data_IF_249914419568
#
_entry.id   IF_249914419568
#
_cell.length_a   1.000
_cell.length_b   1.000
_cell.length_c   1.000
_cell.angle_alpha   90.00
_cell.angle_beta   90.00
_cell.angle_gamma   90.00
#
_symmetry.space_group_name_H-M   'P 1'
#
loop_
_entity.id
_entity.type
_entity.pdbx_description
1 polymer ?
#
# COMPACT_ATOMS: atom_id res chain seq x y z
N UNK A 1 -19.38 10.61 -23.06
CA UNK A 1 -20.00 11.79 -22.38
C UNK A 1 -19.59 11.60 -21.07
N UNK A 2 -20.21 10.43 -19.80
CA UNK A 2 -19.76 10.40 -18.62
C UNK A 2 -18.16 10.41 -18.17
N UNK A 3 -17.34 9.86 -18.57
CA UNK A 3 -16.07 9.73 -18.17
C UNK A 3 -15.27 11.29 -18.25
N UNK A 4 -16.08 12.48 -19.10
CA UNK A 4 -15.29 13.49 -19.41
C UNK A 4 -15.98 14.14 -18.11
N UNK A 5 -17.33 13.82 -17.89
CA UNK A 5 -17.68 14.67 -16.86
C UNK A 5 -17.22 14.98 -15.03
N UNK A 6 -16.65 12.92 -15.20
CA UNK A 6 -15.91 12.88 -13.69
C UNK A 6 -14.47 13.11 -14.00
N UNK A 7 -13.92 13.73 -14.96
CA UNK A 7 -12.56 13.91 -14.93
C UNK A 7 -11.99 15.38 -14.63
N UNK A 8 -13.36 16.09 -15.45
CA UNK A 8 -13.59 17.12 -15.39
C UNK A 8 -14.29 17.86 -13.53
N UNK A 9 -14.82 17.13 -12.86
CA UNK A 9 -14.78 17.36 -11.35
C UNK A 9 -13.81 16.94 -10.46
N UNK A 10 -12.70 15.96 -11.03
CA UNK A 10 -11.57 15.84 -10.27
C UNK A 10 -10.76 17.05 -10.67
N UNK A 11 -10.67 17.85 -11.84
CA UNK A 11 -9.66 19.05 -11.98
C UNK A 11 -10.34 20.08 -11.32
N UNK A 12 -11.56 20.12 -11.19
CA UNK A 12 -12.26 21.44 -10.05
C UNK A 12 -11.29 21.06 -8.35
N UNK A 13 -11.53 19.93 -8.18
CA UNK A 13 -11.39 19.38 -6.98
C UNK A 13 -9.54 19.56 -6.78
N UNK A 14 -9.04 18.97 -7.74
CA UNK A 14 -7.57 19.62 -7.78
C UNK A 14 -7.25 21.23 -8.05
N UNK A 15 -8.17 22.12 -8.26
CA UNK A 15 -7.91 23.85 -7.86
C UNK A 15 -8.32 24.13 -7.37
N UNK A 16 -9.72 23.56 -6.13
CA UNK A 16 -9.67 23.75 -5.42
C UNK A 16 -8.62 23.80 -3.80
N UNK A 17 -8.10 22.27 -4.52
CA UNK A 17 -7.07 22.09 -3.45
C UNK A 17 -5.89 22.94 -3.33
N UNK A 18 -5.41 23.70 -5.00
CA UNK A 18 -4.11 24.43 -5.11
C UNK A 18 -4.82 25.71 -4.20
N UNK A 19 -5.56 25.98 -4.55
CA UNK A 19 -6.24 27.64 -3.85
C UNK A 19 -6.39 27.59 -2.19
N UNK A 20 -5.86 26.16 -1.80
CA UNK A 20 -6.42 26.11 -0.26
C UNK A 20 -7.87 26.57 0.03
N UNK A 21 -8.98 25.42 -0.86
CA UNK A 21 -10.07 26.07 0.16
C UNK A 21 -10.36 24.97 1.13
N UNK A 22 -10.60 25.98 2.21
CA UNK A 22 -10.85 25.13 3.69
C UNK A 22 -11.83 24.19 3.36
N UNK A 23 -13.10 24.40 2.89
CA UNK A 23 -13.96 23.61 2.58
C UNK A 23 -13.58 22.54 2.10
N UNK A 24 -13.15 22.97 1.07
CA UNK A 24 -13.01 21.42 0.36
C UNK A 24 -11.78 20.38 1.00
N UNK A 25 -10.61 21.32 1.23
CA UNK A 25 -9.75 20.79 2.05
C UNK A 25 -10.36 19.81 3.45
N UNK A 26 -11.01 20.42 4.34
CA UNK A 26 -11.81 19.77 5.07
C UNK A 26 -12.63 18.42 5.17
N UNK A 27 -13.57 18.39 4.03
CA UNK A 27 -14.19 17.98 3.29
C UNK A 27 -13.21 16.58 3.13
N UNK A 28 -12.56 16.81 1.88
CA UNK A 28 -11.64 15.98 1.46
C UNK A 28 -11.19 14.99 2.85
N UNK A 29 -10.55 15.82 3.89
CA UNK A 29 -10.05 14.80 5.00
C UNK A 29 -10.55 14.09 6.04
N UNK A 30 -12.04 14.95 6.08
CA UNK A 30 -12.98 14.00 6.87
C UNK A 30 -13.71 12.94 6.01
N UNK A 31 -13.65 13.05 4.99
CA UNK A 31 -15.04 12.40 3.89
C UNK A 31 -13.23 10.80 3.90
N UNK A 32 -12.58 10.71 3.88
CA UNK A 32 -11.51 9.98 3.57
C UNK A 32 -10.81 8.91 4.54
N UNK A 33 -11.01 9.90 5.38
CA UNK A 33 -10.29 8.76 7.15
C UNK A 33 -10.95 7.80 7.29
N UNK A 34 -12.18 7.16 7.20
CA UNK A 34 -12.47 5.70 7.25
C UNK A 34 -11.82 4.94 6.86
N UNK A 35 -11.83 4.80 5.76
CA UNK A 35 -10.97 3.68 4.63
C UNK A 35 -9.28 3.44 5.27
N UNK A 36 -8.78 4.45 5.53
CA UNK A 36 -7.40 4.71 5.95
C UNK A 36 -7.49 4.39 7.02
N UNK A 37 -8.73 4.25 8.44
CA UNK A 37 -8.65 3.85 9.73
C UNK A 37 -8.76 2.52 9.83
N UNK A 38 -9.70 2.07 9.26
CA UNK A 38 -10.00 0.46 8.91
C UNK A 38 -8.81 -0.34 7.99
N UNK A 39 -8.04 0.20 7.29
CA UNK A 39 -7.21 -0.79 6.72
C UNK A 39 -6.05 -0.57 7.98
N UNK A 40 -5.24 0.59 8.30
CA UNK A 40 -4.47 0.54 9.48
C UNK A 40 -4.85 -0.29 10.91
N UNK A 41 -5.86 -0.36 11.21
CA UNK A 41 -6.72 -1.23 12.33
C UNK A 41 -6.15 -2.30 12.11
N UNK A 42 -7.04 -2.76 10.58
CA UNK A 42 -6.65 -3.93 10.13
C UNK A 42 -5.37 -4.60 10.40
N UNK A 43 -4.28 -4.05 10.06
CA UNK A 43 -2.70 -4.25 9.79
C UNK A 43 -2.32 -3.84 11.08
N UNK A 44 -2.54 -4.09 12.22
CA UNK A 44 -2.05 -4.01 13.46
C UNK A 44 -1.60 -2.72 14.17
N UNK A 45 -2.29 -1.89 13.56
CA UNK A 45 -2.43 -0.18 13.81
C UNK A 45 -3.17 -0.01 14.72
N UNK A 46 -3.18 0.95 16.10
CA UNK A 46 -3.72 1.79 16.37
C UNK A 46 -4.67 3.15 15.92
N UNK A 47 -5.84 3.29 16.70
CA UNK A 47 -6.78 4.62 16.77
C UNK A 47 -5.81 6.04 16.17
N UNK A 48 -4.71 5.72 17.50
CA UNK A 48 -3.74 7.29 17.07
C UNK A 48 -2.72 6.83 16.15
N UNK A 49 -2.53 6.14 15.70
CA UNK A 49 -1.04 5.71 14.63
C UNK A 49 -1.94 6.47 13.45
N UNK A 50 -2.85 5.77 13.07
CA UNK A 50 -4.05 5.80 12.16
C UNK A 50 -4.59 7.30 11.89
N UNK A 51 -4.20 8.10 12.56
CA UNK A 51 -4.88 9.14 12.72
C UNK A 51 -3.64 10.23 12.29
N UNK A 52 -2.23 9.81 12.76
CA UNK A 52 -0.92 9.96 12.60
C UNK A 52 -0.50 10.47 10.93
N UNK A 53 -0.61 8.71 10.82
CA UNK A 53 -0.70 8.63 9.40
C UNK A 53 -1.30 8.60 8.18
N UNK A 54 -2.22 9.13 8.73
CA UNK A 54 -3.23 9.47 7.79
C UNK A 54 -3.23 11.12 7.34
N UNK A 55 -2.66 12.18 8.96
CA UNK A 55 -2.56 13.46 8.40
C UNK A 55 -1.40 13.48 7.81
N UNK A 56 0.19 12.83 7.87
CA UNK A 56 0.98 12.96 7.05
C UNK A 56 0.54 12.84 6.00
N UNK A 57 -0.26 11.48 5.30
CA UNK A 57 -0.43 11.15 3.98
C UNK A 57 -1.08 12.44 3.42
N UNK A 58 -2.28 12.88 4.12
CA UNK A 58 -2.84 14.26 3.75
C UNK A 58 -1.56 15.28 3.32
N UNK A 59 -1.07 15.68 3.70
CA UNK A 59 -0.17 16.79 3.83
C UNK A 59 0.94 16.26 2.79
N UNK A 60 1.07 15.28 2.66
CA UNK A 60 1.90 15.14 1.31
C UNK A 60 1.29 15.14 0.05
N UNK A 61 0.12 14.71 -0.13
CA UNK A 61 -0.74 15.00 -1.24
C UNK A 61 -1.24 16.48 -1.42
N UNK A 62 -1.37 17.01 -0.46
CA UNK A 62 -1.71 18.54 -0.61
C UNK A 62 -0.44 19.35 -1.35
N UNK A 63 0.53 19.12 -0.97
CA UNK A 63 2.09 19.29 -1.03
C UNK A 63 2.13 18.29 -2.90
N UNK A 64 2.03 17.42 -3.04
CA UNK A 64 2.10 16.88 -4.50
C UNK A 64 1.08 17.53 -5.60
N UNK A 65 -0.15 17.75 -4.82
CA UNK A 65 -0.99 18.83 -5.72
C UNK A 65 -0.25 20.32 -5.99
N UNK A 66 -0.77 20.93 -5.10
CA UNK A 66 0.26 22.25 -5.07
C UNK A 66 1.28 22.49 -6.06
N UNK A 67 2.35 21.87 -5.89
CA UNK A 67 3.43 21.16 -6.99
C UNK A 67 3.50 20.97 -7.86
N UNK A 68 2.05 20.76 -8.61
CA UNK A 68 1.74 19.75 -10.03
C UNK A 68 2.16 18.85 -10.07
N UNK A 69 2.50 17.76 -9.25
CA UNK A 69 2.93 16.57 -9.16
C UNK A 69 2.07 15.33 -9.49
N UNK A 70 0.55 16.09 -9.06
CA UNK A 70 -0.45 14.89 -9.30
C UNK A 70 -1.22 15.60 -10.66
N UNK A 71 -1.76 14.63 -11.34
CA UNK A 71 -3.00 14.86 -12.80
C UNK A 71 -3.96 13.92 -12.34
N UNK A 72 -5.13 14.23 -12.35
CA UNK A 72 -6.21 12.66 -12.24
C UNK A 72 -6.71 12.70 -13.97
N UNK A 73 -6.60 11.20 -13.52
CA UNK A 73 -6.85 9.90 -14.74
C UNK A 73 -8.11 9.49 -14.50
N UNK A 74 -8.78 9.58 -13.62
CA UNK A 74 -10.16 9.11 -13.15
C UNK A 74 -11.77 9.45 -12.00
N UNK A 75 -12.45 9.34 -11.81
CA UNK A 75 -13.60 9.96 -10.77
C UNK A 75 -12.90 10.27 -9.66
N UNK A 76 -11.85 8.87 -9.09
CA UNK A 76 -11.60 8.91 -7.11
C UNK A 76 -10.55 8.93 -7.85
N UNK A 77 -9.49 9.98 -8.45
CA UNK A 77 -8.26 9.76 -8.65
C UNK A 77 -7.42 10.96 -7.52
N UNK A 78 -8.01 11.94 -7.07
CA UNK A 78 -7.76 12.44 -5.47
C UNK A 78 -7.79 11.60 -4.06
N UNK A 79 -9.06 10.97 -4.26
CA UNK A 79 -9.25 10.06 -3.08
C UNK A 79 -8.46 8.65 -2.71
N UNK A 80 -8.30 8.00 -4.38
CA UNK A 80 -7.37 6.88 -4.44
C UNK A 80 -6.12 7.08 -4.45
N UNK A 81 -5.75 8.24 -4.61
CA UNK A 81 -3.84 8.77 -4.58
C UNK A 81 -3.64 9.04 -2.60
N UNK A 82 -4.55 9.34 -2.20
CA UNK A 82 -4.58 9.93 -0.65
C UNK A 82 -4.72 8.15 -0.04
N UNK A 83 -5.72 7.96 -0.30
CA UNK A 83 -5.66 6.49 -0.06
C UNK A 83 -4.01 5.57 -0.09
N UNK A 84 -3.41 5.32 -1.23
CA UNK A 84 -2.87 5.08 -1.84
C UNK A 84 -1.31 5.49 -0.83
N UNK A 85 -1.10 6.61 -0.84
CA UNK A 85 -0.20 7.17 -0.15
C UNK A 85 -0.17 7.03 1.28
N UNK A 86 -1.24 7.11 1.83
CA UNK A 86 -1.65 6.55 3.83
C UNK A 86 -1.18 4.82 3.59
N UNK A 87 -1.62 4.38 3.00
CA UNK A 87 -1.26 2.60 2.65
C UNK A 87 0.43 2.67 2.75
N UNK A 88 0.54 3.13 1.88
CA UNK A 88 2.62 3.32 1.56
C UNK A 88 2.73 3.48 3.15
N UNK A 89 2.71 4.64 3.52
CA UNK A 89 3.21 5.38 4.49
C UNK A 89 2.89 4.74 5.82
N UNK A 90 1.95 3.48 6.29
CA UNK A 90 1.63 2.72 6.90
C UNK A 90 2.14 1.42 7.01
N UNK A 91 2.87 1.11 5.97
CA UNK A 91 3.65 -0.55 5.34
C UNK A 91 5.01 0.29 5.96
N UNK A 92 5.66 1.24 5.37
CA UNK A 92 7.16 1.89 5.73
C UNK A 92 7.11 2.04 7.21
N UNK A 93 6.01 2.51 8.03
CA UNK A 93 6.00 2.47 9.62
C UNK A 93 5.93 0.79 10.22
N UNK A 94 5.56 0.14 9.52
CA UNK A 94 5.72 -1.27 9.79
C UNK A 94 6.80 -1.92 9.75
N UNK A 95 7.49 -1.46 8.44
CA UNK A 95 8.83 -1.96 8.36
C UNK A 95 9.52 -1.36 9.13
N UNK A 96 9.77 -0.45 9.41
CA UNK A 96 11.12 0.33 10.39
C UNK A 96 10.86 0.32 11.93
N UNK A 97 9.23 -0.08 12.73
CA UNK A 97 8.63 -0.32 14.00
C UNK A 97 9.19 -2.17 13.43
N UNK A 98 8.77 -3.07 12.74
CA UNK A 98 10.01 -4.23 13.05
C UNK A 98 11.38 -4.14 12.92
N UNK A 99 11.84 -3.49 12.16
CA UNK A 99 13.52 -3.20 11.94
C UNK A 99 14.22 -2.78 13.58
N UNK A 100 13.36 -1.82 14.25
CA UNK A 100 13.61 -1.90 15.48
C UNK A 100 13.53 -2.96 17.21
N UNK A 101 12.09 -3.81 16.37
CA UNK A 101 12.03 -4.72 17.29
C UNK A 101 13.00 -6.02 16.97
N UNK A 102 13.23 -6.18 16.03
CA UNK A 102 14.69 -7.28 15.37
C UNK A 102 15.75 -6.88 16.18
N UNK A 103 16.06 -5.92 16.98
CA UNK A 103 17.35 -5.62 17.93
C UNK A 103 16.51 -5.72 18.76
N UNK A 104 15.81 -6.32 19.45
CA UNK A 104 15.24 -6.48 20.95
C UNK A 104 14.16 -7.61 20.49
N UNK A 105 14.59 -9.03 20.89
CA UNK A 105 14.16 -10.38 20.71
C UNK A 105 13.78 -10.70 22.26
N UNK A 106 12.17 -10.28 22.42
CA UNK A 106 11.57 -11.07 23.32
C UNK A 106 10.86 -12.04 23.29
N UNK A 107 10.75 -13.50 23.01
CA UNK A 107 9.07 -13.92 22.80
C UNK A 107 7.91 -14.26 23.72
N UNK A 108 6.87 -13.85 22.59
CA UNK A 108 5.76 -14.26 23.51
C UNK A 108 4.48 -13.14 23.68
N UNK A 109 3.55 -13.63 22.95
CA UNK A 109 2.61 -12.46 23.06
C UNK A 109 1.39 -13.35 21.84
N UNK A 110 0.17 -14.10 22.86
CA UNK A 110 -0.76 -14.72 22.67
C UNK A 110 -1.84 -13.89 22.60
N UNK A 111 -2.56 -14.03 21.40
CA UNK A 111 -3.99 -13.09 21.03
C UNK A 111 -5.12 -13.66 21.46
N UNK A 112 -5.92 -13.23 22.16
CA UNK A 112 -7.40 -13.48 22.63
C UNK A 112 -8.44 -13.26 21.26
N UNK A 113 -9.02 -14.18 21.13
CA UNK A 113 -10.35 -14.46 20.10
C UNK A 113 -11.60 -13.64 20.89
N UNK A 114 -11.84 -12.86 19.99
CA UNK A 114 -13.66 -12.61 20.33
C UNK A 114 -14.06 -11.90 18.55
N UNK A 115 -15.15 -12.41 18.04
CA UNK A 115 -16.13 -12.75 17.97
C UNK A 115 -16.50 -13.26 16.20
N UNK A 116 -17.80 -13.81 16.17
CA UNK A 116 -17.82 -15.01 15.07
C UNK A 116 -17.95 -14.08 13.63
N UNK A 117 -17.86 -12.36 13.43
CA UNK A 117 -17.36 -12.56 12.35
C UNK A 117 -16.22 -12.07 11.60
N UNK A 118 -15.26 -12.67 12.88
CA UNK A 118 -13.83 -12.37 12.06
C UNK A 118 -13.33 -13.64 11.47
N UNK A 119 -14.40 -14.88 11.93
CA UNK A 119 -13.94 -15.94 11.48
C UNK A 119 -14.17 -15.96 9.82
N UNK A 120 -14.99 -15.72 9.16
CA UNK A 120 -15.31 -15.61 7.44
C UNK A 120 -14.53 -14.74 7.33
N UNK A 121 -13.52 -13.76 7.45
CA UNK A 121 -12.76 -12.77 7.62
C UNK A 121 -11.74 -13.02 7.41
N UNK A 122 -11.54 -14.01 8.37
CA UNK A 122 -10.10 -14.61 8.70
C UNK A 122 -9.69 -16.01 7.83
N UNK A 123 -10.78 -16.76 7.60
CA UNK A 123 -10.65 -17.96 6.39
C UNK A 123 -10.48 -17.45 5.05
N UNK A 124 -10.75 -16.27 4.58
CA UNK A 124 -10.97 -15.26 3.05
C UNK A 124 -9.27 -15.29 3.39
N UNK A 125 -8.96 -14.87 3.95
CA UNK A 125 -7.50 -14.15 4.16
C UNK A 125 -6.47 -15.47 4.49
N UNK A 126 -6.80 -16.46 4.83
CA UNK A 126 -5.83 -17.81 5.13
C UNK A 126 -6.00 -18.45 3.86
N UNK A 127 -7.47 -18.39 3.18
CA UNK A 127 -7.39 -18.78 1.76
C UNK A 127 -6.39 -18.15 0.67
N UNK A 128 -6.46 -17.07 1.05
CA UNK A 128 -5.94 -15.85 -0.06
C UNK A 128 -4.36 -15.83 0.34
N UNK A 129 -3.53 -16.21 1.70
CA UNK A 129 -2.69 -16.51 2.00
C UNK A 129 -1.85 -17.50 1.51
N UNK A 130 -3.08 -18.69 1.94
CA UNK A 130 -2.31 -19.77 1.22
C UNK A 130 -2.20 -20.17 -0.47
N UNK A 131 -2.94 -19.19 -1.31
CA UNK A 131 -3.01 -19.40 -2.57
C UNK A 131 -1.81 -18.56 -3.07
N UNK A 132 -1.56 -17.72 -2.03
CA UNK A 132 -0.72 -16.95 -2.38
C UNK A 132 1.50 -17.62 -2.35
N UNK A 133 1.05 -18.26 -1.27
CA UNK A 133 2.53 -19.28 -0.63
C UNK A 133 2.57 -20.38 -1.97
N UNK A 134 1.10 -20.68 -2.44
CA UNK A 134 1.06 -22.02 -3.28
C UNK A 134 1.77 -21.63 -4.75
N UNK A 135 1.31 -20.32 -5.42
CA UNK A 135 1.85 -19.03 -6.28
C UNK A 135 3.26 -19.37 -6.45
N UNK A 136 3.64 -18.32 -5.04
CA UNK A 136 5.34 -18.56 -5.01
C UNK A 136 6.40 -20.04 -5.01
N UNK A 137 5.53 -20.76 -4.58
CA UNK A 137 6.62 -22.16 -4.55
C UNK A 137 6.71 -22.26 -6.12
N UNK A 138 5.35 -22.01 -6.78
CA UNK A 138 5.67 -22.46 -8.39
C UNK A 138 6.21 -21.09 -9.17
N UNK A 139 6.88 -20.35 -8.76
CA UNK A 139 7.88 -19.06 -9.31
C UNK A 139 9.31 -19.95 -9.67
N UNK A 140 9.24 -19.49 -11.08
CA UNK A 140 10.80 -20.22 -10.96
C UNK A 140 12.01 -19.22 -10.24
N UNK A 141 12.93 -20.31 -10.25
CA UNK A 141 14.12 -19.44 -8.86
C UNK A 141 14.92 -18.38 -8.87
N UNK A 142 14.66 -17.33 -10.22
CA UNK A 142 15.24 -16.02 -10.26
C UNK A 142 13.88 -15.06 -9.85
N UNK A 143 12.58 -15.50 -10.19
CA UNK A 143 11.80 -14.46 -9.67
C UNK A 143 11.48 -14.49 -8.37
N UNK A 144 11.69 -15.86 -7.34
CA UNK A 144 11.71 -16.59 -6.14
C UNK A 144 13.00 -15.47 -5.37
N UNK A 145 14.06 -15.62 -5.90
CA UNK A 145 15.38 -15.19 -5.44
C UNK A 145 14.91 -13.84 -5.51
N UNK A 146 14.81 -12.98 -6.52
CA UNK A 146 14.09 -10.93 -6.51
C UNK A 146 13.63 -11.17 -5.46
N UNK A 147 12.17 -11.39 -5.28
CA UNK A 147 11.05 -11.30 -4.86
C UNK A 147 11.69 -11.50 -2.91
N UNK A 148 12.10 -12.38 -2.72
CA UNK A 148 12.92 -13.15 -1.39
C UNK A 148 13.97 -11.72 -1.22
N UNK A 149 14.94 -11.24 -1.83
CA UNK A 149 15.89 -10.48 -1.55
C UNK A 149 15.19 -8.93 -1.20
N UNK A 150 14.22 -9.07 -1.96
CA UNK A 150 13.03 -7.07 -1.88
C UNK A 150 12.06 -7.68 -0.54
N UNK A 151 11.57 -8.64 -0.21
CA UNK A 151 10.07 -8.74 0.60
C UNK A 151 10.94 -8.88 1.92
N UNK A 152 12.14 -10.34 1.86
CA UNK A 152 12.14 -10.39 3.36
C UNK A 152 13.72 -10.09 3.77
N UNK A 153 14.43 -9.92 2.89
CA UNK A 153 15.95 -9.55 3.41
C UNK A 153 16.35 -8.41 3.07
N UNK A 154 14.88 -7.63 2.30
CA UNK A 154 14.81 -6.04 2.19
C UNK A 154 16.18 -5.07 1.85
N UNK A 155 16.30 -5.96 0.85
CA UNK A 155 17.81 -5.02 0.47
C UNK A 155 16.61 -4.00 -0.72
N UNK A 156 17.84 -2.96 -1.29
CA UNK A 156 17.05 -1.96 -1.94
C UNK A 156 16.97 -2.65 -3.52
N UNK A 157 16.48 -1.98 -4.47
CA UNK A 157 16.85 -2.29 -5.83
C UNK A 157 18.05 -1.97 -6.01
N UNK A 158 18.91 -1.34 -6.04
CA UNK A 158 20.40 -1.14 -6.03
C UNK A 158 21.38 -2.36 -5.47
N UNK A 159 20.78 -2.25 -4.79
CA UNK A 159 21.71 -3.72 -3.98
C UNK A 159 21.38 -5.32 -4.66
N UNK A 160 20.16 -5.42 -4.72
CA UNK A 160 19.60 -6.41 -5.79
C UNK A 160 20.19 -6.94 -7.14
N UNK A 161 20.05 -4.95 -7.94
CA UNK A 161 20.63 -5.13 -9.10
C UNK A 161 22.41 -5.64 -9.58
N UNK A 162 23.11 -5.11 -8.25
CA UNK A 162 24.33 -5.27 -8.37
C UNK A 162 24.39 -6.95 -7.98
N UNK A 163 23.56 -7.47 -7.46
CA UNK A 163 23.64 -9.14 -6.71
C UNK A 163 23.39 -9.78 -8.29
N UNK A 164 22.46 -9.04 -8.88
CA UNK A 164 22.02 -10.06 -10.44
C UNK A 164 22.79 -9.81 -11.80
N UNK A 165 23.95 -8.43 -11.03
CA UNK A 165 24.69 -8.02 -12.22
C UNK A 165 23.72 -7.35 -13.48
N UNK A 166 23.12 -6.50 -13.16
CA UNK A 166 22.05 -5.66 -13.94
C UNK A 166 21.79 -4.39 -13.89
N UNK A 167 20.93 -3.45 -14.40
CA UNK A 167 21.11 -2.11 -13.75
C UNK A 167 19.41 -2.03 -13.47
N UNK A 168 19.40 -1.13 -12.56
CA UNK A 168 18.34 -0.54 -11.30
C UNK A 168 16.80 -0.38 -12.05
N UNK A 169 17.02 0.07 -13.31
CA UNK A 169 16.17 -0.34 -13.69
C UNK A 169 15.03 -1.52 -14.54
N UNK A 170 16.49 -2.15 -14.81
CA UNK A 170 16.08 -3.54 -15.08
C UNK A 170 15.85 -4.44 -14.17
N UNK A 171 15.96 -4.27 -12.73
CA UNK A 171 15.89 -5.15 -11.80
C UNK A 171 14.48 -4.55 -11.06
N UNK A 172 13.86 -3.32 -11.12
CA UNK A 172 12.52 -2.73 -10.59
C UNK A 172 12.10 -3.67 -12.02
N UNK A 173 12.31 -3.53 -13.23
CA UNK A 173 11.20 -3.95 -14.29
C UNK A 173 11.08 -5.75 -14.30
N UNK A 174 11.79 -6.38 -13.92
CA UNK A 174 12.04 -7.63 -13.59
C UNK A 174 10.78 -8.04 -12.12
N UNK A 175 11.46 -7.11 -11.14
CA UNK A 175 10.44 -7.09 -9.91
C UNK A 175 8.94 -7.36 -10.36
N UNK A 176 8.43 -6.12 -10.93
CA UNK A 176 7.49 -6.06 -11.67
C UNK A 176 6.55 -7.13 -12.01
N UNK A 177 7.29 -7.90 -13.07
CA UNK A 177 6.96 -9.42 -14.17
C UNK A 177 7.03 -10.00 -13.16
N UNK A 178 7.79 -10.51 -12.44
CA UNK A 178 7.87 -11.62 -11.41
C UNK A 178 6.51 -11.13 -10.68
N UNK A 179 6.29 -10.47 -10.19
CA UNK A 179 4.68 -9.95 -9.37
C UNK A 179 3.32 -10.21 -10.10
N UNK A 180 3.51 -9.83 -11.35
CA UNK A 180 2.24 -9.97 -12.14
C UNK A 180 2.54 -11.29 -12.42
N UNK A 181 3.76 -12.45 -13.13
CA UNK A 181 3.79 -13.63 -12.99
C UNK A 181 2.86 -14.55 -11.45
N UNK A 182 3.25 -13.88 -10.22
CA UNK A 182 2.91 -14.33 -9.15
C UNK A 182 1.02 -14.01 -8.71
N UNK A 183 0.99 -12.82 -9.49
CA UNK A 183 -0.33 -12.81 -9.22
C UNK A 183 -1.86 -13.27 -10.27
N UNK A 184 -1.29 -13.84 -11.40
CA UNK A 184 -1.55 -14.55 -12.55
C UNK A 184 -1.79 -16.35 -11.71
N UNK A 185 -0.84 -16.55 -11.30
CA UNK A 185 -0.54 -18.06 -10.82
C UNK A 185 -1.63 -17.96 -9.56
N UNK A 186 -1.70 -16.91 -8.59
CA UNK A 186 -2.42 -17.02 -7.60
C UNK A 186 -4.05 -16.69 -8.23
N UNK A 187 -4.53 -16.53 -8.69
CA UNK A 187 -5.56 -16.04 -9.45
C UNK A 187 -6.14 -17.16 -10.60
N UNK A 188 -5.04 -18.17 -10.93
CA UNK A 188 -5.50 -19.43 -11.64
C UNK A 188 -5.94 -20.77 -10.53
N UNK A 189 -5.61 -20.41 -9.30
CA UNK A 189 -5.91 -21.48 -8.71
C UNK A 189 -7.20 -21.14 -7.96
N UNK A 190 -8.01 -19.94 -8.03
CA UNK A 190 -9.24 -19.99 -7.27
C UNK A 190 -10.25 -20.06 -8.05
#
# INVERSE_FOLDING_TARGET
MKEIKYISEQLELVREIRSNNETVLRRLYTENFDKTKIFILKNNGSMPEAKDIYQEAFIAVWRNIKNGKFSPENKTAVQGYLYSVAKNKWLDHLRSARFKKTASIAPGMEFHDTDELVDTVHREKEKKEQLAINAFKQLGEECKSLLKSFYFDRKSMNEIAMEFGIAEASARNKKYRCLEKLRAMAKAEN
#
